data_IF_719836318444
#
_entry.id   IF_719836318444
#
_cell.length_a   1.000
_cell.length_b   1.000
_cell.length_c   1.000
_cell.angle_alpha   90.00
_cell.angle_beta   90.00
_cell.angle_gamma   90.00
#
_symmetry.space_group_name_H-M   'P 1'
#
loop_
_entity.id
_entity.type
_entity.pdbx_description
1 polymer ?
#
# COMPACT_ATOMS: atom_id res chain seq x y z
N UNK A 1 34.84 -7.59 -19.90
CA UNK A 1 34.45 -7.61 -18.43
C UNK A 1 34.31 -6.81 -17.23
N UNK A 2 34.41 -5.51 -17.54
CA UNK A 2 33.92 -4.44 -16.50
C UNK A 2 32.83 -4.23 -16.83
N UNK A 3 32.25 -3.79 -18.07
CA UNK A 3 30.58 -3.32 -18.55
C UNK A 3 29.75 -4.53 -17.98
N UNK A 4 30.29 -5.45 -18.04
CA UNK A 4 29.05 -6.70 -18.00
C UNK A 4 28.68 -7.50 -16.57
N UNK A 5 29.94 -6.65 -15.62
CA UNK A 5 30.04 -6.99 -13.99
C UNK A 5 28.41 -5.36 -13.96
N UNK A 6 29.18 -4.60 -14.35
CA UNK A 6 28.08 -2.92 -14.02
C UNK A 6 26.38 -3.26 -14.59
N UNK A 7 26.49 -4.04 -15.72
CA UNK A 7 25.63 -3.93 -16.20
C UNK A 7 24.84 -5.01 -15.27
N UNK A 8 25.32 -5.87 -14.83
CA UNK A 8 24.74 -6.89 -13.80
C UNK A 8 24.39 -6.37 -11.73
N UNK A 9 25.00 -5.45 -11.95
CA UNK A 9 25.14 -4.82 -10.86
C UNK A 9 23.69 -3.73 -10.10
N UNK A 10 23.09 -3.42 -11.74
CA UNK A 10 21.84 -2.44 -12.10
C UNK A 10 20.87 -3.37 -12.49
N UNK A 11 21.29 -4.78 -12.78
CA UNK A 11 19.78 -5.17 -12.68
C UNK A 11 19.47 -5.65 -11.63
N UNK A 12 20.34 -6.23 -10.44
CA UNK A 12 20.28 -6.20 -9.22
C UNK A 12 19.64 -5.59 -8.28
N UNK A 13 20.03 -4.59 -8.31
CA UNK A 13 20.12 -3.16 -7.34
C UNK A 13 18.52 -3.09 -7.75
N UNK A 14 18.31 -3.08 -8.97
CA UNK A 14 16.63 -2.49 -9.35
C UNK A 14 15.42 -3.51 -9.49
N UNK A 15 16.07 -5.21 -10.00
CA UNK A 15 15.50 -5.54 -8.80
C UNK A 15 14.98 -5.96 -7.33
N UNK A 16 15.57 -5.58 -6.69
CA UNK A 16 15.70 -5.21 -5.33
C UNK A 16 15.04 -4.45 -4.72
N UNK A 17 15.24 -3.00 -5.46
CA UNK A 17 14.35 -1.60 -5.18
C UNK A 17 12.91 -2.22 -5.33
N UNK A 18 12.85 -2.90 -6.40
CA UNK A 18 11.48 -3.34 -7.16
C UNK A 18 10.46 -3.95 -6.22
N UNK A 19 11.34 -5.10 -5.42
CA UNK A 19 10.94 -6.01 -4.46
C UNK A 19 10.65 -5.18 -3.17
N UNK A 20 11.13 -4.57 -3.00
CA UNK A 20 10.85 -3.43 -1.70
C UNK A 20 10.07 -2.56 -1.71
N UNK A 21 9.90 -1.93 -2.91
CA UNK A 21 8.35 -1.45 -3.61
C UNK A 21 7.18 -2.28 -3.32
N UNK A 22 6.87 -3.34 -3.72
CA UNK A 22 5.88 -4.12 -3.91
C UNK A 22 5.39 -4.49 -2.49
N UNK A 23 6.33 -4.69 -1.22
CA UNK A 23 6.09 -5.17 0.05
C UNK A 23 5.79 -3.84 0.65
N UNK A 24 6.01 -2.60 0.20
CA UNK A 24 5.75 -1.43 0.86
C UNK A 24 4.31 -0.60 0.24
N UNK A 25 3.86 -1.20 -0.95
CA UNK A 25 2.87 -1.21 -1.67
C UNK A 25 2.54 0.26 -2.22
N UNK A 26 4.10 0.46 -3.07
CA UNK A 26 4.35 1.30 -3.68
C UNK A 26 4.62 0.52 -5.13
N UNK A 27 4.12 1.40 -6.17
CA UNK A 27 4.41 1.35 -7.67
C UNK A 27 5.90 0.73 -8.30
N UNK A 28 5.56 -0.90 -8.27
CA UNK A 28 6.75 -1.38 -8.16
C UNK A 28 7.48 -1.01 -9.59
N UNK A 29 7.01 -1.35 -10.84
CA UNK A 29 7.38 -0.59 -12.07
C UNK A 29 8.24 0.92 -12.18
N UNK A 30 7.92 1.83 -11.31
CA UNK A 30 8.47 3.18 -11.28
C UNK A 30 9.81 3.21 -10.64
N UNK A 31 9.48 2.29 -9.31
CA UNK A 31 11.04 2.30 -8.91
C UNK A 31 12.05 1.32 -9.00
N UNK A 32 11.36 0.22 -9.80
CA UNK A 32 12.40 -0.43 -10.35
C UNK A 32 13.36 0.52 -11.35
N UNK A 33 12.97 1.34 -12.38
CA UNK A 33 13.41 2.28 -13.20
C UNK A 33 13.99 3.30 -12.72
N UNK A 34 13.80 3.54 -11.17
CA UNK A 34 14.32 4.81 -10.60
C UNK A 34 15.53 4.21 -10.35
N UNK A 35 15.47 3.27 -9.32
CA UNK A 35 16.93 2.31 -8.70
C UNK A 35 17.69 1.83 -9.96
N UNK A 36 17.40 1.48 -10.82
CA UNK A 36 18.00 1.41 -12.12
C UNK A 36 19.36 2.16 -12.81
N UNK A 37 18.22 3.47 -12.33
CA UNK A 37 19.08 5.05 -12.86
C UNK A 37 19.70 5.16 -12.03
N UNK A 38 19.37 5.32 -10.75
CA UNK A 38 20.36 5.87 -9.57
C UNK A 38 20.07 5.03 -8.40
N UNK A 39 21.25 3.82 -8.43
CA UNK A 39 21.17 3.22 -7.11
C UNK A 39 20.94 3.75 -5.86
N UNK A 40 21.49 4.34 -5.05
CA UNK A 40 21.09 5.70 -4.13
C UNK A 40 19.59 5.19 -3.80
N UNK A 41 18.84 5.48 -4.18
CA UNK A 41 17.40 5.68 -4.36
C UNK A 41 16.90 3.79 -3.41
N UNK A 42 17.27 3.09 -3.37
CA UNK A 42 17.47 1.68 -2.53
C UNK A 42 17.33 2.32 -0.74
N UNK A 43 18.28 2.93 -0.67
CA UNK A 43 18.29 3.94 0.74
C UNK A 43 16.96 4.58 0.96
N UNK A 44 17.05 4.95 0.14
CA UNK A 44 15.15 5.75 0.41
C UNK A 44 14.00 5.14 0.35
N UNK A 45 13.69 4.12 -0.31
CA UNK A 45 12.65 3.53 -0.64
C UNK A 45 13.00 2.59 0.69
N UNK A 46 14.01 2.10 1.33
CA UNK A 46 14.15 0.82 3.10
C UNK A 46 13.68 2.02 3.92
N UNK A 47 14.28 3.00 4.24
CA UNK A 47 13.66 4.10 5.09
C UNK A 47 12.20 4.51 5.17
N UNK A 48 11.70 4.64 3.97
CA UNK A 48 10.62 4.91 3.72
C UNK A 48 8.92 4.12 4.45
N UNK A 49 8.32 4.71 4.88
CA UNK A 49 7.13 3.76 5.71
C UNK A 49 6.43 2.85 4.25
N UNK A 50 6.08 2.10 5.33
CA UNK A 50 5.18 1.52 3.84
C UNK A 50 3.95 2.50 3.90
N UNK A 51 3.14 2.80 2.48
CA UNK A 51 2.20 3.28 2.18
C UNK A 51 0.96 2.99 2.90
N UNK A 52 0.53 3.30 3.59
CA UNK A 52 -0.49 2.31 4.62
C UNK A 52 -1.74 2.29 3.80
N UNK A 53 -2.18 0.98 3.62
CA UNK A 53 -3.17 0.70 2.79
C UNK A 53 -4.44 1.39 3.38
N UNK A 54 -5.20 2.78 2.77
CA UNK A 54 -5.93 3.27 3.06
C UNK A 54 -7.14 2.71 2.81
N UNK A 55 -7.49 2.09 4.19
CA UNK A 55 -8.74 1.15 4.48
C UNK A 55 -9.19 1.29 6.27
N UNK A 56 -9.51 2.34 6.17
CA UNK A 56 -10.50 2.47 7.75
C UNK A 56 -10.94 1.09 8.00
N UNK A 57 -11.06 0.34 9.34
CA UNK A 57 -11.83 -1.11 9.40
C UNK A 57 -12.63 -0.74 10.31
N UNK A 58 -14.34 -0.96 10.46
CA UNK A 58 -15.08 -0.95 11.26
C UNK A 58 -15.31 -2.23 12.44
N UNK A 59 -16.23 -2.30 13.28
CA UNK A 59 -15.99 -3.41 13.93
C UNK A 59 -17.75 -3.80 13.30
N UNK A 60 -18.09 -5.13 13.00
CA UNK A 60 -19.49 -5.29 12.75
C UNK A 60 -20.22 -5.26 14.00
N UNK A 61 -21.84 -4.77 14.11
CA UNK A 61 -22.29 -4.57 15.18
C UNK A 61 -22.65 -5.76 15.76
N UNK A 62 -22.79 -6.94 14.54
CA UNK A 62 -23.67 -8.37 14.49
C UNK A 62 -22.58 -9.00 14.91
N UNK A 63 -21.49 -9.56 14.95
CA UNK A 63 -20.93 -10.24 15.16
C UNK A 63 -19.12 -10.05 15.83
N UNK A 64 -18.97 -8.59 15.96
CA UNK A 64 -18.08 -8.35 16.38
C UNK A 64 -16.76 -8.45 15.98
N UNK A 65 -16.66 -8.96 14.58
CA UNK A 65 -15.44 -9.06 13.99
C UNK A 65 -15.04 -7.80 12.72
N UNK A 66 -13.98 -7.72 12.53
CA UNK A 66 -13.29 -6.63 11.80
C UNK A 66 -13.19 -7.08 10.60
N UNK A 67 -13.99 -5.55 10.23
CA UNK A 67 -14.07 -5.73 8.55
C UNK A 67 -13.72 -4.52 7.98
N UNK A 68 -13.78 -4.31 6.51
CA UNK A 68 -13.25 -3.18 6.15
C UNK A 68 -14.74 -1.85 6.01
N UNK A 69 -14.42 -0.74 5.76
CA UNK A 69 -15.32 0.65 6.42
C UNK A 69 -16.02 0.41 5.11
N UNK A 70 -16.14 0.46 3.96
CA UNK A 70 -16.57 0.07 2.99
C UNK A 70 -17.36 -1.22 2.67
N UNK A 71 -17.29 -2.11 3.82
CA UNK A 71 -18.44 -3.10 3.48
C UNK A 71 -19.39 -2.95 3.81
N UNK A 72 -20.62 -3.34 2.63
CA UNK A 72 -21.74 -3.37 2.84
C UNK A 72 -22.70 -4.35 3.21
N UNK A 73 -21.49 -5.91 2.96
CA UNK A 73 -21.83 -6.68 3.86
C UNK A 73 -20.83 -7.36 4.45
N UNK A 74 -21.28 -7.80 5.56
CA UNK A 74 -19.53 -8.44 6.65
C UNK A 74 -19.87 -10.37 5.91
N UNK A 75 -18.87 -10.13 5.79
CA UNK A 75 -18.17 -11.81 5.19
C UNK A 75 -18.19 -12.99 6.15
N UNK A 76 -18.45 -12.30 7.19
CA UNK A 76 -18.65 -13.42 8.61
C UNK A 76 -19.77 -13.88 8.40
N UNK A 77 -20.77 -12.55 9.27
CA UNK A 77 -22.06 -13.03 9.28
C UNK A 77 -23.05 -13.32 8.18
N UNK A 78 -22.54 -12.84 7.29
CA UNK A 78 -23.55 -11.94 6.14
C UNK A 78 -24.43 -11.18 6.22
N UNK A 79 -24.75 -10.08 7.12
CA UNK A 79 -25.80 -9.18 7.33
C UNK A 79 -25.03 -8.07 6.72
N UNK A 80 -26.08 -7.37 6.35
CA UNK A 80 -25.73 -6.08 5.63
C UNK A 80 -25.28 -4.82 6.83
N UNK A 81 -23.90 -4.36 6.67
CA UNK A 81 -23.78 -3.20 7.49
C UNK A 81 -24.21 -1.77 7.12
N UNK A 82 -25.03 -1.03 8.43
CA UNK A 82 -26.07 -0.02 8.48
C UNK A 82 -24.40 0.95 7.51
N UNK A 83 -25.38 1.86 6.10
CA UNK A 83 -24.44 2.62 5.98
C UNK A 83 -23.78 4.14 6.52
N UNK A 84 -22.82 4.22 6.78
CA UNK A 84 -22.35 4.86 7.75
C UNK A 84 -23.23 6.36 7.55
N UNK A 85 -24.16 7.07 8.38
CA UNK A 85 -24.56 8.01 7.99
C UNK A 85 -23.54 9.36 8.28
N UNK A 86 -23.24 9.87 6.77
CA UNK A 86 -22.79 10.72 6.92
C UNK A 86 -22.92 12.25 7.80
N UNK A 87 -22.02 12.68 8.55
CA UNK A 87 -22.19 13.50 9.86
C UNK A 87 -22.48 15.07 8.69
N UNK A 88 -23.98 15.36 7.92
CA UNK A 88 -23.96 16.51 7.68
C UNK A 88 -23.68 17.29 8.91
N UNK A 89 -22.43 18.27 8.69
CA UNK A 89 -22.66 19.54 9.43
C UNK A 89 -23.89 20.59 9.51
N UNK A 90 -23.80 20.56 10.77
CA UNK A 90 -25.42 21.36 11.38
C UNK A 90 -25.30 22.62 10.80
N UNK A 91 -26.52 22.65 10.17
CA UNK A 91 -26.78 24.39 9.14
C UNK A 91 -26.79 25.28 10.31
N UNK A 92 -26.22 26.39 10.08
CA UNK A 92 -26.63 27.45 10.84
C UNK A 92 -27.43 28.23 10.44
N UNK A 93 -28.52 28.54 10.72
CA UNK A 93 -29.56 29.28 10.14
C UNK A 93 -29.37 30.97 9.62
#
# INVERSE_FOLDING_TARGET
MALLRYVLLIIITGIAGGIIAIRKGRSPILWFILCALFPLLIIVIALLPPLAAKGYTKRCPYCAEIIKEDANFCKHCGREQPIEMVKVPSYKD
#
